data_IF_310300537445
#
_entry.id   IF_310300537445
#
_cell.length_a   1.000
_cell.length_b   1.000
_cell.length_c   1.000
_cell.angle_alpha   90.00
_cell.angle_beta   90.00
_cell.angle_gamma   90.00
#
_symmetry.space_group_name_H-M   'P 1'
#
loop_
_entity.id
_entity.type
_entity.pdbx_description
1 polymer ?
#
# COMPACT_ATOMS: atom_id res chain seq x y z
N UNK A 1 13.09 -11.47 3.07
CA UNK A 1 13.39 -10.12 4.46
C UNK A 1 12.45 -9.29 3.68
N UNK A 2 11.84 -9.65 4.95
CA UNK A 2 10.33 -8.50 5.17
C UNK A 2 10.94 -6.90 5.62
N UNK A 3 10.45 -5.95 4.93
CA UNK A 3 11.04 -4.84 5.06
C UNK A 3 10.63 -4.07 6.65
N UNK A 4 11.56 -4.37 7.35
CA UNK A 4 11.01 -3.91 8.79
C UNK A 4 9.99 -2.53 8.76
N UNK A 5 8.88 -2.04 9.68
CA UNK A 5 8.46 -0.25 9.82
C UNK A 5 9.41 0.25 10.35
N UNK A 6 9.83 0.80 9.51
CA UNK A 6 10.85 2.17 10.49
C UNK A 6 9.73 3.37 10.77
N UNK A 7 9.49 2.79 11.93
CA UNK A 7 8.24 4.49 13.33
C UNK A 7 8.96 5.30 13.44
N UNK A 8 10.33 5.39 12.96
CA UNK A 8 11.74 6.32 13.54
C UNK A 8 11.47 7.53 12.46
N UNK A 9 11.32 6.94 10.86
CA UNK A 9 11.54 8.09 10.47
C UNK A 9 10.12 9.15 9.99
N UNK A 10 10.49 10.10 9.27
CA UNK A 10 8.95 11.14 9.03
C UNK A 10 8.62 10.47 7.73
N UNK A 11 7.64 11.40 7.45
CA UNK A 11 6.60 10.94 6.47
C UNK A 11 7.15 10.84 5.25
N UNK A 12 8.08 11.96 5.32
CA UNK A 12 9.03 12.24 3.74
C UNK A 12 10.14 11.01 3.49
N UNK A 13 10.78 10.37 4.41
CA UNK A 13 11.59 9.91 4.56
C UNK A 13 11.77 8.48 4.70
N UNK A 14 9.88 8.09 5.18
CA UNK A 14 9.13 7.26 4.63
C UNK A 14 9.13 6.80 3.24
N UNK A 15 8.23 7.62 2.65
CA UNK A 15 8.26 7.62 1.30
C UNK A 15 9.63 7.69 0.79
N UNK A 16 10.55 7.58 0.50
CA UNK A 16 11.34 7.65 -0.25
C UNK A 16 12.28 6.19 0.19
N UNK A 17 11.70 5.58 1.16
CA UNK A 17 12.37 3.90 1.49
C UNK A 17 10.90 2.99 0.63
N UNK A 18 10.19 4.31 -0.35
CA UNK A 18 8.88 3.12 -1.30
C UNK A 18 9.32 3.28 -2.37
N UNK A 19 9.59 2.17 -2.94
CA UNK A 19 9.71 1.85 -4.75
C UNK A 19 8.35 3.30 -5.13
N UNK A 20 9.60 3.25 -6.43
CA UNK A 20 7.95 3.79 -7.19
C UNK A 20 6.51 3.16 -7.56
N UNK A 21 6.88 1.84 -7.89
CA UNK A 21 5.31 1.43 -7.89
C UNK A 21 4.56 1.23 -6.62
N UNK A 22 5.42 1.14 -5.67
CA UNK A 22 4.89 1.36 -3.83
C UNK A 22 4.42 2.77 -3.63
N UNK A 23 4.84 3.66 -3.82
CA UNK A 23 4.23 5.25 -4.31
C UNK A 23 2.92 5.21 -4.91
N UNK A 24 3.19 4.86 -6.13
CA UNK A 24 1.83 4.72 -6.71
C UNK A 24 0.31 4.00 -6.47
N UNK A 25 0.77 2.83 -5.35
CA UNK A 25 -0.67 2.74 -4.04
C UNK A 25 -1.50 4.06 -3.31
N UNK A 26 0.05 4.61 -3.11
CA UNK A 26 -0.56 5.90 -2.27
C UNK A 26 -1.62 7.00 -3.21
N UNK A 27 -0.83 7.01 -4.59
CA UNK A 27 -1.69 7.85 -5.49
C UNK A 27 -3.18 6.99 -5.61
N UNK A 28 -3.36 6.16 -5.90
CA UNK A 28 -4.75 4.99 -5.91
C UNK A 28 -5.44 5.39 -4.95
N UNK A 29 -5.12 5.22 -3.81
CA UNK A 29 -5.69 4.94 -2.79
C UNK A 29 -6.15 6.24 -2.16
N UNK A 30 -5.34 7.90 -2.81
CA UNK A 30 -5.70 9.38 -2.70
C UNK A 30 -6.73 9.60 -3.57
N UNK A 31 -7.24 8.83 -4.98
CA UNK A 31 -7.68 9.18 -6.15
C UNK A 31 -8.65 8.05 -6.15
N UNK A 32 -8.99 7.16 -5.83
CA UNK A 32 -9.68 6.45 -6.07
C UNK A 32 -10.79 6.30 -4.75
N UNK A 33 -10.51 5.90 -3.57
CA UNK A 33 -10.36 5.50 -1.99
C UNK A 33 -10.85 6.90 -1.50
N UNK A 34 -10.56 7.83 -1.69
CA UNK A 34 -10.05 9.09 -0.68
C UNK A 34 -9.68 8.61 0.60
N UNK A 35 -8.00 7.94 0.65
CA UNK A 35 -7.19 7.63 1.77
C UNK A 35 -7.74 6.14 2.43
N UNK A 36 -8.84 5.51 2.04
CA UNK A 36 -9.20 4.89 2.65
C UNK A 36 -8.51 3.36 2.22
N UNK A 37 -7.88 3.06 2.74
CA UNK A 37 -6.86 2.05 3.13
C UNK A 37 -7.75 0.74 3.08
N UNK A 38 -8.85 0.49 4.00
CA UNK A 38 -9.15 -0.46 4.08
C UNK A 38 -10.42 -1.25 2.74
N UNK A 39 -10.56 0.12 1.96
CA UNK A 39 -11.60 -0.09 0.64
C UNK A 39 -10.92 -0.97 0.03
N UNK A 40 -9.26 -0.11 -0.59
CA UNK A 40 -9.23 -0.98 -1.29
C UNK A 40 -8.58 -2.49 -0.81
N UNK A 41 -8.21 -2.37 0.30
CA UNK A 41 -7.24 -3.86 0.62
C UNK A 41 -8.82 -5.05 0.06
N UNK A 42 -9.95 -4.49 0.56
CA UNK A 42 -11.35 -5.78 0.45
C UNK A 42 -11.33 -5.65 -0.76
N UNK A 43 -10.97 -4.69 -2.14
CA UNK A 43 -10.67 -4.75 -3.29
C UNK A 43 -10.05 -5.75 -3.65
N UNK A 44 -8.72 -5.55 -2.97
CA UNK A 44 -7.34 -6.30 -4.04
C UNK A 44 -7.78 -7.89 -3.29
N UNK A 45 -8.48 -8.35 -2.33
CA UNK A 45 -8.75 -9.03 -1.74
C UNK A 45 -9.86 -9.74 -2.42
N UNK A 46 -10.77 -9.05 -2.69
CA UNK A 46 -11.42 -9.71 -3.68
C UNK A 46 -11.74 -10.05 -5.37
N UNK A 47 -10.65 -9.43 -5.68
CA UNK A 47 -9.71 -9.39 -7.01
C UNK A 47 -8.61 -10.55 -7.14
N UNK A 48 -7.97 -10.84 -5.84
CA UNK A 48 -7.62 -12.04 -5.45
C UNK A 48 -8.38 -13.96 -5.88
N UNK A 49 -9.50 -13.33 -5.42
CA UNK A 49 -10.67 -14.60 -5.74
C UNK A 49 -10.93 -14.98 -6.69
N UNK A 50 -10.64 -13.84 -7.61
CA UNK A 50 -11.72 -14.02 -8.98
C UNK A 50 -11.10 -14.60 -9.99
N UNK A 51 -11.86 -15.97 -10.03
CA UNK A 51 -10.73 -16.75 -11.07
C UNK A 51 -11.76 -16.54 -12.81
N UNK A 52 -10.99 -16.87 -13.76
CA UNK A 52 -9.63 -17.41 -13.85
C UNK A 52 -8.30 -16.01 -14.05
N UNK A 53 -7.79 -16.22 -13.10
CA UNK A 53 -6.67 -15.04 -13.25
C UNK A 53 -4.95 -15.89 -13.66
N UNK A 54 -4.07 -15.15 -13.78
CA UNK A 54 -2.40 -15.65 -14.86
C UNK A 54 -2.22 -15.51 -13.02
N UNK A 55 -0.91 -16.43 -12.83
CA UNK A 55 0.18 -16.48 -12.25
C UNK A 55 0.45 -15.25 -11.41
N UNK A 56 0.99 -14.34 -12.43
CA UNK A 56 1.48 -13.01 -12.51
C UNK A 56 0.33 -12.02 -11.55
N UNK A 57 -0.18 -12.00 -12.07
CA UNK A 57 -2.09 -10.88 -11.25
C UNK A 57 -1.77 -11.05 -9.91
N UNK A 58 -1.78 -12.88 -9.66
CA UNK A 58 -2.12 -13.11 -8.26
C UNK A 58 -0.83 -12.40 -7.72
N UNK A 59 0.56 -12.67 -8.09
CA UNK A 59 1.98 -12.36 -7.38
C UNK A 59 1.82 -10.92 -7.48
N UNK A 60 1.15 -10.39 -7.89
CA UNK A 60 1.48 -8.60 -7.88
C UNK A 60 0.15 -8.31 -6.97
N UNK A 61 -0.83 -8.78 -6.79
CA UNK A 61 -2.42 -8.70 -5.93
C UNK A 61 -1.57 -8.65 -4.65
N UNK A 62 -0.53 -9.62 -4.38
CA UNK A 62 -0.34 -10.58 -3.14
C UNK A 62 0.31 -9.46 -2.69
N UNK A 63 1.24 -9.02 -3.36
CA UNK A 63 2.51 -7.79 -2.81
C UNK A 63 1.95 -6.46 -2.47
N UNK A 64 1.12 -6.24 -3.96
CA UNK A 64 0.44 -4.64 -3.43
C UNK A 64 0.14 -4.98 -1.72
N UNK A 65 -1.04 -6.15 -1.92
CA UNK A 65 -1.24 -5.96 -0.41
C UNK A 65 -0.48 -6.06 0.65
N UNK A 66 0.34 -6.53 0.58
CA UNK A 66 2.13 -6.34 1.57
C UNK A 66 2.23 -4.72 1.69
N UNK A 67 2.42 -3.86 1.09
CA UNK A 67 2.74 -3.11 0.82
C UNK A 67 1.58 -2.22 1.77
N UNK A 68 0.37 -1.94 1.06
CA UNK A 68 -0.54 -1.25 1.76
C UNK A 68 -0.28 -1.58 3.02
N UNK A 69 -0.32 -2.78 3.38
CA UNK A 69 -0.55 -3.48 5.67
C UNK A 69 0.99 -2.27 6.02
N UNK A 70 2.01 -2.43 5.13
CA UNK A 70 3.21 -2.00 5.72
C UNK A 70 3.01 -0.63 6.11
N UNK A 71 2.40 0.30 4.80
CA UNK A 71 2.16 1.66 5.13
C UNK A 71 1.09 2.46 6.16
N UNK A 72 0.13 1.30 6.31
CA UNK A 72 -0.87 1.65 7.44
C UNK A 72 -0.41 1.39 8.31
N UNK A 73 0.48 0.72 8.76
CA UNK A 73 1.17 0.04 9.91
C UNK A 73 2.39 1.46 10.16
N UNK A 74 2.52 2.10 9.28
CA UNK A 74 3.24 2.83 9.65
C UNK A 74 2.58 4.23 10.03
N UNK A 75 1.14 4.52 9.34
CA UNK A 75 0.42 5.69 9.72
C UNK A 75 -0.08 5.80 11.10
N UNK A 76 -0.58 4.45 11.13
CA UNK A 76 -1.38 3.99 12.48
C UNK A 76 0.26 4.04 13.75
N UNK A 77 1.00 3.91 13.38
CA UNK A 77 1.94 3.84 14.35
C UNK A 77 2.37 5.61 14.75
N UNK A 78 2.52 5.95 13.56
CA UNK A 78 2.93 7.71 13.43
C UNK A 78 1.60 8.33 13.62
N UNK A 79 0.31 7.80 13.98
CA UNK A 79 -0.78 8.87 13.64
C UNK A 79 -0.65 9.91 12.67
N UNK A 80 -0.34 9.12 11.24
CA UNK A 80 -0.51 10.28 10.34
C UNK A 80 -1.19 9.65 9.41
N UNK A 81 -1.57 10.59 8.30
CA UNK A 81 -1.77 10.06 6.81
C UNK A 81 -0.64 9.97 5.90
N UNK A 82 -0.55 9.25 4.99
CA UNK A 82 0.44 9.57 4.08
C UNK A 82 -0.48 9.83 2.78
N UNK A 83 -0.14 11.21 2.42
CA UNK A 83 -0.29 11.42 1.19
C UNK A 83 0.36 11.38 -0.31
N UNK A 84 -0.34 11.60 -1.49
CA UNK A 84 0.45 11.80 -2.83
C UNK A 84 1.05 13.21 -2.98
N UNK A 85 2.13 13.83 -2.45
CA UNK A 85 2.66 15.46 -2.88
C UNK A 85 3.21 15.34 -4.20
N UNK A 86 2.97 15.83 -4.95
CA UNK A 86 3.29 16.22 -6.46
C UNK A 86 4.94 16.11 -6.62
#
# INVERSE_FOLDING_TARGET
>A
MGKTIDTKLKPEDFLNTLEKGERGLIKVNDSIYNGKWNDMLKDLKNRQQQKPYSTSLHKKITRDIAIIERIQAYEKAKNVALTYNE
#
